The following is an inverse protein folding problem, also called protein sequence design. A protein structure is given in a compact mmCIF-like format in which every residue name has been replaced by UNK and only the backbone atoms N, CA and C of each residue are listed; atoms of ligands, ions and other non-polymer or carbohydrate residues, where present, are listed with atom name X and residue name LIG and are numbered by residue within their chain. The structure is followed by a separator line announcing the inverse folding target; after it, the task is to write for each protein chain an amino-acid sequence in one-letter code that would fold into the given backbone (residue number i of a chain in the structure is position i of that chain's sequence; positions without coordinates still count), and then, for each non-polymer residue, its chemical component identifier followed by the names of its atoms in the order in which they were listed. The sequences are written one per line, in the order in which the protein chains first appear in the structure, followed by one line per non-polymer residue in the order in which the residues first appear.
data_IF_780690108101
#
_entry.id   IF_780690108101
#
_cell.length_a   1.000
_cell.length_b   1.000
_cell.length_c   1.000
_cell.angle_alpha   90.00
_cell.angle_beta   90.00
_cell.angle_gamma   90.00
#
_symmetry.space_group_name_H-M   'P 1'
#
loop_
_entity.id
_entity.type
_entity.pdbx_description
1 polymer ?
#
# COMPACT_ATOMS: atom_id res chain seq x y z
N UNK A 1 -23.53 -6.50 -15.81
CA UNK A 1 -22.02 -7.04 -15.42
C UNK A 1 -21.45 -5.60 -14.48
N UNK A 2 -20.87 -6.55 -13.21
CA UNK A 2 -20.49 -5.43 -12.24
C UNK A 2 -18.80 -5.52 -12.51
N UNK A 3 -18.57 -4.36 -12.08
CA UNK A 3 -16.81 -3.85 -12.20
C UNK A 3 -16.26 -4.86 -10.67
N UNK A 4 -15.30 -5.50 -11.23
CA UNK A 4 -15.13 -6.42 -10.15
C UNK A 4 -13.47 -5.42 -9.47
N UNK A 5 -13.05 -4.73 -10.08
CA UNK A 5 -11.73 -3.53 -10.03
C UNK A 5 -11.84 -2.47 -10.39
N UNK A 6 -11.15 -1.21 -10.08
CA UNK A 6 -11.23 0.04 -10.27
C UNK A 6 -9.40 0.46 -10.15
N UNK A 7 -9.24 1.26 -11.28
CA UNK A 7 -7.67 1.62 -10.93
C UNK A 7 -8.26 3.66 -11.60
N UNK A 8 -7.30 4.43 -10.18
CA UNK A 8 -7.97 5.84 -10.51
C UNK A 8 -6.33 6.20 -10.62
N UNK A 9 -6.07 7.43 -11.49
CA UNK A 9 -5.42 7.97 -11.81
C UNK A 9 -5.04 9.16 -11.12
N UNK A 10 -4.73 9.18 -10.31
CA UNK A 10 -5.14 10.39 -9.08
C UNK A 10 -4.05 11.41 -8.83
N UNK A 11 -4.06 12.65 -9.45
CA UNK A 11 -3.01 13.95 -8.59
C UNK A 11 -3.80 15.03 -7.75
N UNK A 12 -3.84 15.21 -6.90
CA UNK A 12 -2.25 15.35 -6.46
C UNK A 12 -2.24 13.56 -5.33
N UNK A 13 -0.99 12.89 -4.88
CA UNK A 13 -1.02 11.85 -3.93
C UNK A 13 -1.60 11.76 -2.80
N UNK A 14 -1.64 10.72 -2.15
CA UNK A 14 -2.04 10.84 -0.75
C UNK A 14 -1.45 9.74 0.42
N UNK A 15 -0.24 9.36 0.41
CA UNK A 15 -0.60 8.07 1.64
C UNK A 15 0.38 8.75 2.51
N UNK A 16 1.82 10.31 2.13
CA UNK A 16 2.01 10.48 3.44
C UNK A 16 1.18 11.25 4.09
N UNK A 17 -0.29 12.17 4.11
CA UNK A 17 -1.22 12.75 4.51
C UNK A 17 -1.69 12.25 5.62
N UNK A 18 -1.30 12.93 6.90
CA UNK A 18 -2.18 12.51 8.15
C UNK A 18 -2.57 13.46 8.97
N UNK A 19 -3.30 13.16 10.16
CA UNK A 19 -3.97 14.04 10.90
C UNK A 19 -2.59 15.17 11.82
N UNK A 20 -1.27 14.48 11.87
CA UNK A 20 -0.61 15.31 13.01
C UNK A 20 1.02 15.22 12.41
N UNK A 21 1.17 14.52 11.08
CA UNK A 21 2.36 14.40 10.15
C UNK A 21 3.56 13.89 10.74
N UNK A 22 3.03 12.76 11.47
CA UNK A 22 4.09 12.15 12.70
C UNK A 22 5.82 12.46 12.24
N UNK A 23 6.35 12.70 10.84
CA UNK A 23 7.41 13.10 10.33
C UNK A 23 8.11 14.09 10.59
N UNK A 24 7.57 15.33 10.47
CA UNK A 24 8.18 16.65 10.30
C UNK A 24 7.02 17.75 11.13
N UNK A 25 5.99 17.44 11.60
CA UNK A 25 5.08 17.96 12.44
C UNK A 25 3.98 18.93 11.49
N UNK A 26 4.17 18.44 10.06
CA UNK A 26 2.96 19.25 9.44
C UNK A 26 2.23 18.12 8.89
N UNK A 27 0.55 18.70 8.48
CA UNK A 27 -0.65 17.78 8.40
C UNK A 27 -0.62 17.03 6.99
N UNK A 28 0.27 18.32 6.18
CA UNK A 28 0.66 17.74 4.58
C UNK A 28 2.06 17.35 4.71
N UNK A 29 2.27 16.25 3.45
CA UNK A 29 4.21 15.85 3.64
C UNK A 29 4.39 15.27 2.10
N UNK A 30 4.91 14.80 1.68
CA UNK A 30 5.32 13.72 0.91
C UNK A 30 4.61 14.51 -0.58
N UNK A 31 3.87 15.66 -1.28
CA UNK A 31 3.26 15.96 -2.09
C UNK A 31 1.98 16.07 -1.82
N UNK A 32 1.25 15.15 0.01
CA UNK A 32 0.27 14.75 -0.10
C UNK A 32 -0.80 15.78 0.53
N UNK A 33 -1.97 16.15 -0.63
CA UNK A 33 -2.48 17.19 0.41
C UNK A 33 -3.69 16.43 1.14
N UNK A 34 -4.33 14.90 0.64
CA UNK A 34 -5.66 14.21 1.27
C UNK A 34 -5.21 12.83 1.12
N UNK A 35 -5.46 12.12 2.09
CA UNK A 35 -5.18 10.70 1.80
C UNK A 35 -6.11 9.98 1.19
N UNK A 36 -6.10 9.87 -0.33
CA UNK A 36 -7.03 9.42 -1.30
C UNK A 36 -7.77 8.23 -0.58
N UNK A 37 -6.50 7.09 -0.51
CA UNK A 37 -6.70 5.69 -0.24
C UNK A 37 -7.72 5.55 1.33
N UNK A 38 -6.88 6.25 1.60
CA UNK A 38 -7.42 6.15 3.42
C UNK A 38 -9.55 6.65 3.34
N UNK A 39 -9.77 7.86 2.90
CA UNK A 39 -10.78 8.34 2.56
C UNK A 39 -11.75 7.63 1.92
N UNK A 40 -10.97 6.73 0.51
CA UNK A 40 -11.75 5.99 0.14
C UNK A 40 -12.17 4.17 0.91
N UNK A 41 -11.40 3.94 2.06
CA UNK A 41 -11.29 3.09 2.53
C UNK A 41 -12.35 3.19 3.53
N UNK A 42 -12.65 4.89 4.81
CA UNK A 42 -13.37 5.20 5.95
C UNK A 42 -14.87 5.34 4.58
N UNK A 43 -14.92 6.15 3.86
CA UNK A 43 -16.00 5.92 2.84
C UNK A 43 -16.71 4.75 2.19
N UNK A 44 -15.91 3.78 1.98
CA UNK A 44 -16.71 2.25 1.83
C UNK A 44 -17.19 1.46 3.05
N UNK A 45 -16.37 1.93 4.19
CA UNK A 45 -17.44 1.30 5.49
C UNK A 45 -18.41 1.86 5.41
N UNK A 46 -18.12 3.46 6.25
CA UNK A 46 -19.05 4.14 5.99
C UNK A 46 -21.03 4.17 5.29
N UNK A 47 -20.36 4.04 3.95
CA UNK A 47 -21.25 3.98 3.09
C UNK A 47 -22.02 2.58 3.32
N UNK A 48 -21.41 1.62 2.84
CA UNK A 48 -21.55 -0.02 2.99
C UNK A 48 -21.54 -0.65 4.06
N UNK A 49 -22.19 -0.24 5.24
CA UNK A 49 -21.79 -1.05 6.57
C UNK A 49 -21.91 -2.48 6.60
N UNK A 50 -23.02 -2.85 5.81
CA UNK A 50 -23.54 -4.03 6.37
C UNK A 50 -22.59 -4.84 5.05
N UNK A 51 -21.86 -4.39 4.52
CA UNK A 51 -20.98 -5.56 3.01
C UNK A 51 -19.41 -5.16 3.65
N UNK A 52 -19.01 -4.08 3.96
CA UNK A 52 -17.72 -3.34 4.08
C UNK A 52 -17.32 -2.60 5.65
N UNK A 53 -16.79 -4.24 6.23
CA UNK A 53 -16.61 -3.94 7.88
C UNK A 53 -14.68 -4.05 8.00
N UNK A 54 -14.38 -4.89 7.06
CA UNK A 54 -12.76 -5.06 7.37
C UNK A 54 -12.33 -5.09 5.97
N UNK A 55 -11.15 -3.82 5.99
CA UNK A 55 -10.55 -3.40 5.01
C UNK A 55 -8.89 -3.93 4.81
N UNK A 56 -8.51 -4.11 4.14
CA UNK A 56 -7.09 -4.06 3.87
C UNK A 56 -6.80 -2.67 2.79
N UNK A 57 -5.17 -2.23 2.98
CA UNK A 57 -4.81 -1.42 2.45
C UNK A 57 -3.35 -1.93 2.28
N UNK A 58 -2.54 -1.74 0.92
CA UNK A 58 -1.29 -2.69 0.78
C UNK A 58 -1.09 -1.46 0.05
N UNK A 59 0.22 -0.88 0.73
CA UNK A 59 0.90 0.35 -0.01
C UNK A 59 2.22 -0.53 -0.66
N UNK A 60 2.63 -0.50 -2.09
CA UNK A 60 3.90 -0.87 -2.76
C UNK A 60 4.67 0.34 -3.42
N UNK A 61 4.03 2.02 -2.66
CA UNK A 61 5.03 2.90 -3.10
C UNK A 61 6.36 3.09 -2.29
N UNK A 62 7.36 3.27 -2.96
CA UNK A 62 9.02 3.57 -2.23
C UNK A 62 8.85 3.59 -1.04
N UNK A 63 8.16 4.31 -0.45
CA UNK A 63 8.47 5.30 0.41
C UNK A 63 7.05 5.05 1.63
N UNK A 64 7.51 5.20 2.64
CA UNK A 64 6.93 4.54 3.59
C UNK A 64 5.30 5.29 3.97
N UNK A 65 4.27 4.95 3.75
CA UNK A 65 2.94 5.35 3.67
C UNK A 65 2.29 5.64 5.39
N UNK A 66 3.15 6.13 5.59
CA UNK A 66 3.42 7.28 7.39
C UNK A 66 1.77 7.97 7.26
N UNK A 67 1.30 8.76 6.50
CA UNK A 67 0.45 9.31 7.16
C UNK A 67 -0.78 8.20 7.51
N UNK A 68 -0.85 6.87 6.06
CA UNK A 68 -2.06 6.12 6.13
C UNK A 68 -1.53 5.44 7.26
N UNK A 69 -0.48 4.92 8.04
CA UNK A 69 -0.27 4.62 9.45
C UNK A 69 -1.07 5.03 10.29
N UNK A 70 -0.93 6.54 10.49
CA UNK A 70 -0.88 7.35 11.19
C UNK A 70 -2.53 7.14 11.47
N UNK A 71 -3.55 7.60 10.28
CA UNK A 71 -4.85 7.83 10.47
C UNK A 71 -5.63 6.11 11.26
N UNK A 72 -4.68 5.17 10.88
CA UNK A 72 -4.97 3.61 10.89
C UNK A 72 -4.92 2.71 12.26
N UNK A 73 -3.89 3.00 12.95
CA UNK A 73 -3.02 2.62 14.18
C UNK A 73 -4.24 1.83 15.29
N UNK A 74 -4.94 3.07 15.40
CA UNK A 74 -6.01 2.60 16.36
C UNK A 74 -7.27 2.14 15.91
N UNK A 75 -7.25 1.72 14.63
CA UNK A 75 -8.84 0.92 14.05
C UNK A 75 -8.34 -0.50 13.50
N UNK A 76 -8.78 -1.36 13.98
CA UNK A 76 -7.80 -2.88 13.58
C UNK A 76 -8.82 -3.05 12.83
N UNK A 77 -10.03 -2.68 12.38
CA UNK A 77 -10.99 -3.30 11.15
C UNK A 77 -10.30 -2.93 10.02
N UNK A 78 -9.38 -2.27 9.91
CA UNK A 78 -8.20 -1.59 8.64
C UNK A 78 -7.11 -2.13 8.90
N UNK A 79 -6.17 -3.34 7.97
CA UNK A 79 -5.27 -4.03 7.94
C UNK A 79 -4.06 -2.80 6.87
N UNK A 80 -3.54 -2.15 7.48
CA UNK A 80 -2.06 -1.80 6.70
C UNK A 80 -1.37 -1.88 6.24
N UNK A 81 -0.95 -2.85 5.24
CA UNK A 81 0.74 -2.98 5.02
C UNK A 81 1.57 -1.92 4.48
N UNK A 82 2.71 -1.51 4.17
CA UNK A 82 3.71 -0.91 3.74
C UNK A 82 4.82 -1.83 3.71
N UNK A 83 5.60 -2.24 2.11
CA UNK A 83 6.75 -2.58 1.70
C UNK A 83 7.24 -1.27 1.16
N UNK A 84 8.45 -0.98 1.83
CA UNK A 84 9.14 0.36 1.70
C UNK A 84 10.36 0.57 1.34
N UNK A 85 11.09 1.54 1.10
CA UNK A 85 12.87 1.22 1.32
C UNK A 85 13.10 1.73 2.27
N UNK A 86 13.84 1.75 3.47
CA UNK A 86 14.51 2.47 4.13
C UNK A 86 15.95 2.54 4.42
N UNK A 87 16.41 3.62 4.91
CA UNK A 87 17.87 3.53 4.69
C UNK A 87 18.29 5.05 5.06
N UNK A 88 19.79 5.43 5.79
CA UNK A 88 20.00 6.58 6.03
C UNK A 88 19.51 7.34 5.07
N UNK A 89 18.74 8.71 5.32
CA UNK A 89 18.44 9.81 4.39
C UNK A 89 16.98 9.74 3.38
N UNK A 90 16.85 8.55 3.42
CA UNK A 90 15.68 8.30 2.82
C UNK A 90 14.13 8.97 3.54
N UNK A 91 13.55 9.37 2.69
CA UNK A 91 12.11 10.24 3.18
C UNK A 91 11.27 8.41 2.89
N UNK A 92 10.32 8.70 4.42
CA UNK A 92 10.09 10.04 5.09
C UNK A 92 10.84 9.29 6.77
N UNK A 93 11.72 8.42 6.82
CA UNK A 93 12.76 7.97 7.82
C UNK A 93 11.86 7.23 9.01
N UNK A 94 10.76 6.67 8.49
CA UNK A 94 9.84 5.91 9.50
C UNK A 94 9.21 4.57 8.82
N UNK A 95 8.20 3.87 9.82
CA UNK A 95 7.85 2.86 9.43
C UNK A 95 8.82 1.69 9.73
N UNK A 96 9.53 1.79 11.20
CA UNK A 96 10.42 0.78 11.88
C UNK A 96 9.73 0.55 13.11
N UNK A 97 9.18 1.39 13.98
CA UNK A 97 8.69 1.33 14.99
C UNK A 97 6.75 1.07 15.33
N UNK A 98 6.82 0.76 14.57
CA UNK A 98 4.59 0.48 15.16
C UNK A 98 4.62 -0.39 16.20
N UNK A 99 3.93 0.04 16.81
CA UNK A 99 3.53 -1.11 17.71
C UNK A 99 1.88 -1.51 17.78
N UNK A 100 1.13 -0.93 16.32
CA UNK A 100 0.11 -1.36 16.40
C UNK A 100 -0.27 -2.64 15.88
N UNK A 101 -1.35 -3.51 16.59
CA UNK A 101 -1.23 -4.92 15.74
C UNK A 101 -1.86 -5.00 14.14
N UNK A 102 -2.43 -3.90 13.61
CA UNK A 102 -2.83 -3.73 12.41
C UNK A 102 -2.14 -3.08 11.68
N UNK A 103 -0.90 -2.77 11.90
CA UNK A 103 0.06 -2.16 11.18
C UNK A 103 1.12 -3.07 11.02
N UNK A 104 1.75 -3.57 9.38
CA UNK A 104 2.85 -4.30 9.28
C UNK A 104 3.95 -3.46 8.26
N UNK A 105 4.73 -2.71 8.89
CA UNK A 105 6.00 -2.35 8.03
C UNK A 105 6.67 -3.16 7.43
N UNK A 106 7.42 -3.48 6.35
CA UNK A 106 8.27 -4.10 5.52
C UNK A 106 9.22 -3.79 5.04
N UNK A 107 10.06 -2.88 6.16
CA UNK A 107 11.49 -2.47 5.38
C UNK A 107 12.20 -2.58 4.35
N UNK A 108 12.84 -2.46 3.47
CA UNK A 108 13.67 -3.54 2.43
C UNK A 108 15.24 -1.78 2.61
N UNK A 109 16.06 -2.67 2.23
CA UNK A 109 17.13 -1.33 2.10
C UNK A 109 17.03 -0.94 0.40
N UNK A 110 17.82 0.45 0.82
CA UNK A 110 17.65 1.29 -0.26
C UNK A 110 18.63 0.42 -1.40
N UNK A 111 17.89 0.51 -2.75
CA UNK A 111 17.78 -0.13 -3.97
C UNK A 111 18.03 -1.74 -3.79
N UNK A 112 17.11 -2.24 -2.95
CA UNK A 112 16.95 -3.46 -2.75
C UNK A 112 16.03 -4.05 -4.31
N UNK A 113 15.95 -5.12 -4.63
CA UNK A 113 15.83 -6.22 -5.72
C UNK A 113 14.53 -6.88 -5.73
N UNK A 114 13.93 -7.07 -7.20
CA UNK A 114 12.85 -7.70 -6.94
C UNK A 114 12.42 -9.14 -6.96
N UNK A 115 13.19 -9.99 -5.92
CA UNK A 115 13.24 -11.03 -5.17
C UNK A 115 13.23 -10.78 -3.99
N UNK A 116 13.60 -9.77 -3.43
CA UNK A 116 13.70 -8.99 -2.09
C UNK A 116 12.15 -8.42 -1.87
N UNK A 117 11.66 -7.74 -3.16
CA UNK A 117 10.26 -7.39 -3.27
C UNK A 117 9.37 -8.29 -3.09
N UNK A 118 9.98 -9.47 -4.14
CA UNK A 118 8.50 -10.89 -3.52
C UNK A 118 8.74 -11.81 -2.86
N UNK A 119 9.69 -12.06 -2.21
CA UNK A 119 9.87 -12.70 -0.81
C UNK A 119 8.98 -11.50 0.30
N UNK A 120 9.27 -10.32 0.43
CA UNK A 120 8.35 -9.78 1.06
C UNK A 120 6.87 -9.77 1.05
N UNK A 121 6.17 -10.10 -0.20
CA UNK A 121 5.05 -9.65 -0.60
C UNK A 121 4.48 -11.30 -0.21
N UNK A 122 5.57 -12.08 0.60
CA UNK A 122 4.46 -13.32 1.26
C UNK A 122 4.37 -13.02 2.31
N UNK A 123 4.60 -12.35 3.28
CA UNK A 123 4.16 -11.50 4.38
C UNK A 123 2.54 -11.02 4.43
N UNK A 124 2.93 -10.21 3.20
CA UNK A 124 1.47 -9.20 2.86
C UNK A 124 0.59 -10.25 2.15
N UNK A 125 0.56 -11.42 1.71
CA UNK A 125 -0.47 -12.60 1.60
C UNK A 125 -0.80 -12.86 2.60
N UNK A 126 0.25 -13.51 3.44
CA UNK A 126 -0.28 -14.29 5.09
C UNK A 126 -1.04 -13.22 5.23
N UNK A 127 -0.86 -12.16 5.47
CA UNK A 127 -1.14 -11.14 6.81
C UNK A 127 -3.02 -10.69 6.02
N UNK A 128 -3.26 -10.35 5.05
CA UNK A 128 -4.20 -10.10 3.90
C UNK A 128 -5.29 -11.50 4.41
N UNK A 129 -5.00 -12.68 4.22
CA UNK A 129 -5.47 -13.51 4.27
C UNK A 129 -6.45 -13.32 5.85
N UNK A 130 -4.86 -13.57 6.93
CA UNK A 130 -5.50 -13.83 7.90
C UNK A 130 -6.39 -12.69 8.72
N UNK A 131 -6.52 -11.42 7.98
CA UNK A 131 -7.37 -10.45 8.29
C UNK A 131 -9.09 -10.93 7.60
N UNK A 132 -8.54 -11.32 6.40
CA UNK A 132 -9.61 -11.54 5.73
C UNK A 132 -10.77 -10.31 5.21
N UNK A 133 -10.09 -9.85 5.02
CA UNK A 133 -10.35 -8.39 4.35
C UNK A 133 -12.22 -8.66 3.29
N UNK A 134 -13.13 -7.22 3.27
CA UNK A 134 -14.16 -7.53 2.52
C UNK A 134 -13.77 -6.88 1.33
N UNK A 135 -12.91 -5.80 1.40
CA UNK A 135 -12.36 -5.27 0.26
C UNK A 135 -10.80 -4.79 0.42
N UNK A 136 -9.99 -4.83 -0.33
CA UNK A 136 -8.34 -4.30 -0.37
C UNK A 136 -8.49 -3.22 -1.51
N UNK A 137 -7.95 -2.20 -1.13
CA UNK A 137 -7.22 -1.07 -1.67
C UNK A 137 -6.17 -0.91 -1.91
N UNK A 138 -4.98 -0.22 -2.94
CA UNK A 138 -3.60 -0.23 -3.44
C UNK A 138 -3.29 0.93 -3.01
N UNK A 139 -2.26 1.31 -2.74
CA UNK A 139 -1.73 2.84 -2.87
C UNK A 139 -0.31 2.19 -3.93
N UNK A 140 -0.47 2.15 -4.86
CA UNK A 140 0.56 1.98 -6.01
C UNK A 140 1.28 2.91 -6.75
N UNK A 141 2.27 3.41 -5.78
CA UNK A 141 3.61 4.24 -6.12
C UNK A 141 4.07 3.39 -6.90
N UNK A 142 5.06 4.14 -7.80
CA UNK A 142 5.93 3.11 -9.10
C UNK A 142 7.52 3.60 -9.09
N UNK A 143 7.59 4.45 -8.06
CA UNK A 143 8.84 5.03 -7.63
C UNK A 143 10.22 4.13 -7.11
N UNK A 144 9.57 3.07 -7.10
CA UNK A 144 10.85 2.03 -6.72
C UNK A 144 11.12 1.45 -8.19
N UNK A 145 10.93 1.76 -9.20
CA UNK A 145 11.43 1.51 -10.50
C UNK A 145 12.99 2.15 -10.40
N UNK A 146 14.10 1.10 -11.22
CA UNK A 146 15.36 1.26 -11.78
C UNK A 146 15.58 2.85 -12.45
N UNK A 147 14.40 3.08 -13.04
CA UNK A 147 14.80 4.82 -14.38
C UNK A 147 13.97 5.39 -13.59
N UNK A 148 13.29 5.35 -11.68
CA UNK A 148 12.99 6.53 -11.35
C UNK A 148 14.43 7.17 -10.58
N UNK A 149 14.05 8.48 -10.59
CA UNK A 149 15.11 9.53 -10.25
C UNK A 149 15.21 9.39 -8.46
N UNK A 150 14.34 9.08 -7.89
CA UNK A 150 13.68 9.05 -6.81
C UNK A 150 14.61 8.01 -5.80
N UNK A 151 14.50 6.68 -6.56
CA UNK A 151 15.25 5.62 -6.27
C UNK A 151 16.59 5.38 -7.17
N UNK A 152 17.83 5.67 -6.50
CA UNK A 152 19.17 5.25 -6.82
C UNK A 152 19.10 3.85 -6.38
N UNK A 153 19.21 3.18 -7.69
CA UNK A 153 19.91 1.61 -8.09
C UNK A 153 18.69 0.27 -7.30
N UNK A 154 17.31 0.63 -8.01
CA UNK A 154 16.04 -0.38 -8.13
C UNK A 154 15.84 -1.50 -8.85
N UNK A 155 15.24 -1.98 -8.35
CA UNK A 155 14.11 -3.13 -9.13
C UNK A 155 14.17 -3.45 -10.82
N UNK A 156 14.53 -4.15 -11.32
CA UNK A 156 14.35 -4.61 -12.64
C UNK A 156 13.47 -5.71 -13.03
N UNK A 157 12.11 -5.42 -13.58
CA UNK A 157 11.30 -6.32 -14.36
C UNK A 157 10.28 -7.10 -13.28
N UNK A 158 9.84 -6.24 -12.29
CA UNK A 158 8.42 -6.96 -11.21
C UNK A 158 7.41 -6.53 -12.06
N UNK A 159 6.90 -5.76 -12.75
CA UNK A 159 5.76 -5.15 -13.04
C UNK A 159 5.34 -5.89 -14.41
N UNK A 160 5.86 -6.88 -14.96
CA UNK A 160 5.30 -7.60 -16.51
C UNK A 160 4.65 -9.02 -15.82
N UNK A 161 5.38 -9.63 -14.97
CA UNK A 161 4.95 -11.04 -14.41
C UNK A 161 3.66 -11.14 -13.43
N UNK A 162 2.97 -10.11 -13.19
CA UNK A 162 1.86 -9.76 -12.25
C UNK A 162 0.91 -9.66 -12.87
N UNK A 163 0.78 -10.03 -13.77
CA UNK A 163 -0.41 -9.19 -15.09
C UNK A 163 -0.99 -10.72 -15.26
N UNK A 164 -0.76 -11.71 -15.55
CA UNK A 164 -1.68 -12.97 -15.58
C UNK A 164 -2.62 -14.06 -14.67
N UNK A 165 -3.57 -13.58 -14.48
CA UNK A 165 -4.96 -14.71 -13.44
C UNK A 165 -5.10 -15.69 -14.25
N UNK A 166 -4.30 -16.65 -13.35
CA UNK A 166 -5.17 -18.10 -13.42
C UNK A 166 -4.96 -18.54 -11.64
N UNK A 167 -6.24 -19.01 -11.46
CA UNK A 167 -5.90 -19.92 -10.28
C UNK A 167 -5.25 -21.18 -10.53
N UNK A 168 -3.78 -21.83 -10.13
CA UNK A 168 -3.81 -22.81 -9.97
C UNK A 168 -3.36 -23.17 -8.61
N UNK A 169 -3.79 -24.51 -8.14
CA UNK A 169 -4.01 -25.12 -6.81
C UNK A 169 -4.12 -24.08 -5.76
N UNK A 170 -5.25 -23.01 -6.03
CA UNK A 170 -5.51 -22.63 -4.31
C UNK A 170 -5.24 -21.90 -3.68
N UNK A 171 -4.08 -21.23 -4.11
CA UNK A 171 -3.23 -20.05 -3.56
C UNK A 171 -3.88 -18.45 -4.95
N UNK A 172 -4.16 -17.93 -3.81
CA UNK A 172 -4.41 -16.34 -4.15
C UNK A 172 -3.23 -15.60 -4.53
N UNK A 173 -3.34 -15.37 -5.87
CA UNK A 173 -2.18 -14.45 -6.95
C UNK A 173 -3.08 -13.00 -7.26
N UNK A 174 -2.64 -12.58 -6.88
CA UNK A 174 -3.43 -10.66 -7.16
C UNK A 174 -2.30 -10.61 -8.37
N UNK A 175 -2.95 -10.30 -9.51
CA UNK A 175 -1.91 -9.66 -11.00
C UNK A 175 -2.54 -8.01 -10.78
N UNK A 176 -1.44 -7.09 -10.77
CA UNK A 176 -1.23 -5.61 -9.97
C UNK A 176 -0.78 -5.00 -11.75
N UNK A 177 -1.42 -4.10 -12.28
CA UNK A 177 -1.39 -3.36 -13.69
C UNK A 177 -0.27 -2.29 -13.45
N UNK A 178 0.37 -2.09 -14.59
CA UNK A 178 1.57 -1.52 -14.56
C UNK A 178 0.96 0.47 -14.84
N UNK A 179 1.15 1.12 -13.47
CA UNK A 179 1.19 2.73 -13.94
C UNK A 179 1.32 2.87 -12.24
N UNK A 180 1.81 4.52 -12.71
CA UNK A 180 2.24 5.55 -11.01
C UNK A 180 0.96 5.97 -10.89
N UNK A 181 -0.09 5.31 -10.11
CA UNK A 181 -0.99 5.89 -9.59
C UNK A 181 -1.42 5.22 -8.11
N UNK A 182 -1.38 6.33 -6.99
CA UNK A 182 -1.88 5.76 -5.82
C UNK A 182 -3.61 5.65 -5.85
N UNK A 183 -4.35 4.75 -6.05
CA UNK A 183 -5.55 4.51 -6.11
C UNK A 183 -5.72 2.89 -6.91
N UNK A 184 -5.88 2.17 -6.60
CA UNK A 184 -6.76 0.40 -6.63
C UNK A 184 -7.61 -0.26 -5.96
N UNK A 185 -8.96 -0.47 -6.00
CA UNK A 185 -9.77 -1.49 -5.35
C UNK A 185 -10.07 -2.42 -6.13
N UNK A 186 -9.78 -3.58 -5.53
CA UNK A 186 -10.38 -4.77 -5.54
C UNK A 186 -11.22 -5.89 -4.51
N UNK A 187 -12.43 -6.38 -5.08
CA UNK A 187 -13.11 -6.99 -4.22
C UNK A 187 -12.75 -8.37 -3.78
N UNK A 188 -12.41 -9.10 -2.56
CA UNK A 188 -12.25 -10.22 -2.45
C UNK A 188 -13.65 -11.15 -2.98
N UNK A 189 -13.40 -12.21 -3.14
CA UNK A 189 -14.64 -12.92 -3.90
C UNK A 189 -14.45 -14.21 -3.39
#
# INVERSE_FOLDING_TARGET
SGVVNAYCLLRPPGHHAGPNGRVWGGDTQGFCFFNNVAIAAKYAMYRYPQRIRRVAIFDFDVHHGNGTEEIFMHDDDVLFISIHAYGEGFYPASGLDSEARNIVNIPLPIGFKSNEFHNACEQVYRRIEHHNPDIIFLSAGMDAREDDTIMKDSVEETYESNSRKTRSNGRMSWGMPPCSCQGSAGLSG
#
